data_IF_051366584838
#
_entry.id   IF_051366584838
#
_cell.length_a   1.000
_cell.length_b   1.000
_cell.length_c   1.000
_cell.angle_alpha   90.00
_cell.angle_beta   90.00
_cell.angle_gamma   90.00
#
_symmetry.space_group_name_H-M   'P 1'
#
loop_
_entity.id
_entity.type
_entity.pdbx_description
1 polymer ?
#
# COMPACT_ATOMS: atom_id res chain seq x y z
N UNK A 1 23.01 -22.45 2.67
CA UNK A 1 22.18 -21.55 2.49
C UNK A 1 20.77 -21.27 3.09
N UNK A 2 19.71 -20.97 3.74
CA UNK A 2 18.66 -21.17 4.02
C UNK A 2 18.20 -19.78 4.12
N UNK A 3 16.68 -19.47 3.61
CA UNK A 3 15.86 -18.23 3.84
C UNK A 3 15.13 -18.55 4.94
N UNK A 4 15.04 -18.07 5.11
CA UNK A 4 13.37 -17.38 6.63
C UNK A 4 12.06 -17.25 6.20
N UNK A 5 10.76 -18.05 6.70
CA UNK A 5 9.52 -17.98 6.42
C UNK A 5 8.76 -17.56 7.74
N UNK A 6 8.68 -15.80 7.82
CA UNK A 6 8.49 -15.23 8.87
C UNK A 6 6.40 -15.50 8.37
N UNK A 7 5.73 -15.93 9.53
CA UNK A 7 4.29 -16.31 9.43
C UNK A 7 3.79 -16.00 11.16
N UNK A 8 3.37 -14.74 11.45
CA UNK A 8 3.35 -14.54 12.82
C UNK A 8 1.37 -15.56 12.86
N UNK A 9 0.86 -15.41 11.96
CA UNK A 9 -0.46 -16.77 11.48
C UNK A 9 -0.22 -17.87 10.85
N UNK A 10 0.40 -18.63 11.58
CA UNK A 10 0.49 -19.71 10.90
C UNK A 10 -0.45 -21.02 10.81
N UNK A 11 -1.39 -20.45 9.53
CA UNK A 11 -2.08 -21.20 9.35
C UNK A 11 -1.95 -21.76 8.09
N UNK A 12 -2.74 -23.16 7.32
CA UNK A 12 -2.38 -23.94 6.55
C UNK A 12 -2.35 -23.47 5.34
N UNK A 13 -2.86 -22.56 4.95
CA UNK A 13 -2.60 -21.54 2.98
C UNK A 13 -1.25 -20.52 3.58
N UNK A 14 -0.93 -20.22 4.55
CA UNK A 14 0.06 -20.07 4.71
C UNK A 14 1.29 -20.53 4.13
N UNK A 15 1.16 -21.79 5.12
CA UNK A 15 2.35 -22.72 4.83
C UNK A 15 2.30 -23.27 2.83
N UNK A 16 0.77 -23.35 2.91
CA UNK A 16 1.04 -23.80 1.02
C UNK A 16 1.80 -22.67 0.41
N UNK A 17 1.54 -21.53 0.64
CA UNK A 17 1.87 -20.60 0.36
C UNK A 17 3.48 -20.47 -0.02
N UNK A 18 4.15 -20.42 1.51
CA UNK A 18 5.45 -20.50 1.61
C UNK A 18 6.14 -21.90 0.87
N UNK A 19 5.28 -23.05 0.65
CA UNK A 19 6.12 -23.91 0.15
C UNK A 19 6.31 -23.81 -1.85
N UNK A 20 4.89 -23.16 -1.92
CA UNK A 20 4.98 -22.81 -3.68
C UNK A 20 6.05 -21.52 -4.05
N UNK A 21 5.84 -20.50 -3.53
CA UNK A 21 7.58 -19.55 -3.17
C UNK A 21 8.61 -20.60 -3.44
N UNK A 22 9.20 -21.33 -2.56
CA UNK A 22 10.17 -21.95 -1.91
C UNK A 22 10.34 -23.33 -3.53
N UNK A 23 9.65 -23.80 -3.65
CA UNK A 23 9.39 -24.76 -4.85
C UNK A 23 9.56 -23.63 -6.60
N UNK A 24 9.30 -22.71 -6.50
CA UNK A 24 9.42 -22.06 -7.59
C UNK A 24 10.84 -21.19 -7.39
N UNK A 25 11.34 -20.73 -5.90
CA UNK A 25 12.77 -20.20 -5.71
C UNK A 25 14.10 -21.13 -6.20
N UNK A 26 13.88 -23.05 -5.78
CA UNK A 26 14.19 -24.27 -5.77
C UNK A 26 14.26 -24.28 -7.57
N UNK A 27 12.94 -24.39 -8.25
CA UNK A 27 13.42 -24.12 -9.46
C UNK A 27 14.73 -23.38 -10.83
N UNK A 28 14.26 -22.18 -9.93
CA UNK A 28 14.73 -21.26 -10.49
C UNK A 28 16.46 -20.97 -10.04
N UNK A 29 17.09 -21.67 -9.23
CA UNK A 29 18.47 -21.12 -8.25
C UNK A 29 18.74 -22.62 -8.44
N UNK A 30 17.92 -23.74 -9.09
CA UNK A 30 18.26 -24.88 -8.40
C UNK A 30 19.14 -25.47 -7.12
N UNK A 31 18.84 -25.06 -6.52
CA UNK A 31 19.01 -25.04 -5.00
C UNK A 31 18.27 -25.86 -4.27
N UNK A 32 18.25 -26.52 -3.43
CA UNK A 32 17.32 -27.05 -2.47
C UNK A 32 17.36 -25.95 -1.03
N UNK A 33 16.50 -25.71 -1.15
CA UNK A 33 15.60 -24.68 -0.52
C UNK A 33 14.52 -25.02 0.91
N UNK A 34 14.99 -25.14 2.07
CA UNK A 34 14.47 -25.47 2.92
C UNK A 34 14.12 -24.05 4.16
N UNK A 35 13.05 -23.93 4.11
CA UNK A 35 12.53 -22.32 4.81
C UNK A 35 12.82 -22.80 6.06
N UNK A 36 12.90 -22.39 7.35
CA UNK A 36 13.15 -22.59 8.36
C UNK A 36 11.88 -21.19 8.65
N UNK A 37 11.06 -21.69 9.35
CA UNK A 37 9.62 -21.09 9.83
C UNK A 37 9.98 -20.34 11.32
N UNK A 38 9.63 -18.90 11.07
CA UNK A 38 8.94 -18.03 12.33
C UNK A 38 8.04 -17.52 12.78
N UNK A 39 7.52 -17.42 14.00
CA UNK A 39 6.39 -17.35 14.07
C UNK A 39 5.88 -15.97 15.23
N UNK A 40 7.14 -16.05 16.01
CA UNK A 40 7.07 -14.78 16.94
C UNK A 40 7.49 -13.53 16.31
N UNK A 41 9.05 -13.80 16.40
CA UNK A 41 9.69 -12.79 15.36
C UNK A 41 10.29 -12.88 14.10
N UNK A 42 10.00 -11.80 12.95
CA UNK A 42 11.13 -11.80 12.30
C UNK A 42 12.65 -12.59 12.28
N UNK A 43 12.73 -13.25 10.85
CA UNK A 43 14.51 -13.65 11.43
C UNK A 43 15.50 -12.44 11.06
N UNK A 44 16.45 -12.11 11.77
CA UNK A 44 17.36 -10.61 12.34
C UNK A 44 18.53 -11.30 11.32
N UNK A 45 19.07 -12.06 10.64
CA UNK A 45 20.16 -12.09 10.07
C UNK A 45 19.93 -13.07 8.93
N UNK A 46 19.21 -13.30 8.12
CA UNK A 46 19.15 -13.55 7.19
C UNK A 46 17.71 -13.18 6.19
N UNK A 47 17.82 -13.25 4.62
CA UNK A 47 16.77 -12.87 4.19
C UNK A 47 15.25 -13.86 4.24
N UNK A 48 14.52 -13.53 4.56
CA UNK A 48 13.30 -13.60 4.37
C UNK A 48 12.04 -13.66 3.69
N UNK A 49 11.04 -14.75 3.45
CA UNK A 49 9.57 -14.49 3.15
C UNK A 49 8.48 -14.11 4.07
N UNK A 50 7.99 -13.54 4.30
CA UNK A 50 7.05 -12.80 5.40
C UNK A 50 5.34 -12.88 4.62
N UNK A 51 4.51 -13.47 5.18
CA UNK A 51 3.43 -14.12 4.79
C UNK A 51 2.52 -13.71 6.51
N UNK A 52 1.45 -12.90 5.69
CA UNK A 52 0.29 -12.59 6.74
C UNK A 52 -0.78 -11.54 6.37
N UNK A 53 -1.64 -10.99 7.43
CA UNK A 53 -2.79 -10.40 6.90
C UNK A 53 -2.46 -8.95 7.02
N UNK A 54 -3.14 -8.17 6.27
CA UNK A 54 -3.15 -6.43 6.80
C UNK A 54 -2.47 -6.04 8.47
N UNK A 55 -1.55 -4.75 7.80
CA UNK A 55 -0.44 -4.46 8.93
C UNK A 55 0.76 -4.82 9.15
N UNK A 56 0.72 -5.88 9.01
CA UNK A 56 2.19 -6.94 9.26
C UNK A 56 3.40 -6.04 8.30
N UNK A 57 2.76 -5.26 6.99
CA UNK A 57 3.77 -4.43 6.52
C UNK A 57 4.05 -3.07 7.51
N UNK A 58 3.80 -2.49 8.09
CA UNK A 58 3.53 -1.90 9.11
C UNK A 58 5.35 -2.02 10.09
N UNK A 59 4.81 -3.27 10.67
CA UNK A 59 6.16 -4.01 11.59
C UNK A 59 7.09 -4.11 10.95
N UNK A 60 6.88 -4.45 9.45
CA UNK A 60 8.15 -4.92 8.85
C UNK A 60 9.10 -3.41 8.01
N UNK A 61 8.66 -2.41 8.26
CA UNK A 61 9.09 -1.25 7.47
C UNK A 61 8.52 -1.24 5.80
N UNK A 62 7.88 -2.13 5.49
CA UNK A 62 7.34 -1.92 4.08
C UNK A 62 7.24 -0.81 3.54
N UNK A 63 7.23 -0.29 2.22
CA UNK A 63 7.38 0.94 1.69
C UNK A 63 5.99 1.56 1.13
N UNK A 64 5.43 -0.03 0.63
CA UNK A 64 3.73 0.13 0.97
C UNK A 64 3.46 -0.59 1.51
N UNK A 65 1.95 0.65 2.20
CA UNK A 65 1.18 -0.22 3.31
C UNK A 65 -0.29 -0.39 2.92
N UNK A 66 -0.98 -1.47 3.32
CA UNK A 66 -2.32 -1.73 3.22
C UNK A 66 -3.43 -0.61 3.78
N UNK A 67 -3.13 0.55 4.38
CA UNK A 67 -3.70 1.44 4.67
C UNK A 67 -4.66 2.36 3.58
N UNK A 68 -4.16 1.87 2.54
CA UNK A 68 -4.86 2.75 1.07
C UNK A 68 -3.50 3.32 0.78
N UNK A 69 -3.53 3.41 -0.65
CA UNK A 69 -2.10 4.11 -1.02
C UNK A 69 -2.55 4.49 -2.68
N UNK A 70 -1.86 6.11 -2.78
CA UNK A 70 -1.66 6.25 -3.99
C UNK A 70 -0.64 6.56 -4.31
N UNK A 71 -0.05 5.68 -5.85
CA UNK A 71 0.94 6.21 -6.11
C UNK A 71 0.95 7.16 -7.31
N UNK A 72 1.38 8.12 -7.26
CA UNK A 72 1.84 8.88 -8.04
C UNK A 72 2.71 8.95 -9.00
N UNK A 73 2.92 9.07 -10.70
CA UNK A 73 3.96 9.51 -11.21
C UNK A 73 4.74 10.63 -10.91
N UNK A 74 6.09 10.65 -11.53
CA UNK A 74 6.76 12.29 -11.23
C UNK A 74 5.93 13.63 -12.00
N UNK A 75 4.99 13.05 -11.79
CA UNK A 75 3.95 14.62 -13.14
C UNK A 75 2.86 14.82 -11.79
N UNK A 76 2.84 14.29 -11.06
CA UNK A 76 1.75 13.80 -10.05
C UNK A 76 0.60 13.29 -10.32
N UNK A 77 0.40 12.57 -11.69
CA UNK A 77 -0.44 11.52 -11.97
C UNK A 77 -1.07 10.49 -11.12
N UNK A 78 -1.86 9.96 -11.04
CA UNK A 78 -2.11 8.43 -9.91
C UNK A 78 -1.88 7.61 -10.86
N UNK A 79 -0.91 6.70 -10.85
CA UNK A 79 -0.58 5.31 -11.49
C UNK A 79 -1.23 4.33 -11.06
N UNK A 80 -1.56 4.25 -9.75
CA UNK A 80 -2.80 3.39 -9.00
C UNK A 80 -2.86 4.21 -7.84
N UNK A 81 -3.97 3.95 -7.48
CA UNK A 81 -4.85 4.17 -6.14
C UNK A 81 -5.65 2.82 -5.61
N UNK A 82 -5.71 2.40 -4.56
CA UNK A 82 -6.75 1.69 -4.11
C UNK A 82 -6.89 2.29 -2.44
N UNK A 83 -8.34 1.64 -2.56
CA UNK A 83 -8.95 2.44 -0.82
C UNK A 83 -8.82 0.98 0.31
N UNK A 84 -8.39 1.78 1.68
CA UNK A 84 -8.50 0.65 2.50
C UNK A 84 -9.20 -0.39 2.77
N UNK A 85 -10.70 -0.47 2.02
CA UNK A 85 -11.80 -0.96 2.59
C UNK A 85 -11.63 -2.50 1.08
N UNK A 86 -11.22 -2.15 -0.21
CA UNK A 86 -11.18 -2.96 -0.88
C UNK A 86 -10.26 -4.47 -0.48
N UNK A 87 -11.02 -5.37 -1.02
CA UNK A 87 -9.98 -6.57 -0.81
C UNK A 87 -8.64 -6.71 -2.06
N UNK A 88 -7.76 -6.91 -1.59
CA UNK A 88 -6.57 -7.09 -2.18
C UNK A 88 -5.53 -8.18 -1.69
N UNK A 89 -4.47 -8.49 -2.37
CA UNK A 89 -3.33 -9.25 -1.89
C UNK A 89 -2.26 -8.13 -2.49
N UNK A 90 -1.17 -8.02 -1.63
CA UNK A 90 0.32 -7.16 -2.29
C UNK A 90 1.06 -8.35 -2.10
N UNK A 91 1.96 -7.84 -2.70
CA UNK A 91 3.36 -8.70 -2.79
C UNK A 91 4.62 -7.93 -3.40
N UNK A 92 5.37 -7.19 -2.13
CA UNK A 92 6.22 -6.93 -2.51
C UNK A 92 7.55 -6.90 -2.27
N UNK A 93 9.21 -6.56 -2.89
CA UNK A 93 10.51 -7.04 -2.35
C UNK A 93 10.85 -5.71 -1.63
N UNK A 94 11.83 -5.61 -1.12
CA UNK A 94 12.79 -4.22 -0.32
C UNK A 94 13.35 -5.29 1.10
N UNK A 95 14.73 -4.03 0.96
CA UNK A 95 15.15 -4.04 1.97
C UNK A 95 14.96 -3.70 3.66
N UNK A 96 15.38 -4.24 4.54
CA UNK A 96 14.93 -3.63 5.70
C UNK A 96 16.09 -3.92 6.70
N UNK A 97 16.86 -3.24 7.40
CA UNK A 97 18.13 -3.93 7.54
C UNK A 97 19.20 -4.12 7.89
N UNK A 98 18.76 -4.20 6.23
CA UNK A 98 20.49 -5.32 5.51
C UNK A 98 19.60 -6.54 5.32
N UNK A 99 18.70 -6.97 4.67
CA UNK A 99 17.81 -8.25 4.78
C UNK A 99 16.90 -7.93 3.59
N UNK A 100 17.00 -8.66 2.51
CA UNK A 100 16.10 -9.18 1.74
C UNK A 100 14.44 -9.52 1.73
N UNK A 101 13.29 -9.10 2.17
CA UNK A 101 12.19 -9.21 2.53
C UNK A 101 11.51 -9.11 1.12
N UNK A 102 10.49 -10.61 1.27
CA UNK A 102 9.81 -10.74 -0.16
C UNK A 102 8.56 -10.74 0.99
N UNK A 103 7.29 -9.61 0.95
CA UNK A 103 6.33 -10.16 1.55
C UNK A 103 5.44 -10.03 1.17
N UNK A 104 4.04 -10.80 1.68
CA UNK A 104 2.90 -11.32 1.05
C UNK A 104 1.78 -10.77 2.10
N UNK A 105 1.17 -9.84 1.59
CA UNK A 105 0.00 -9.22 2.40
C UNK A 105 -1.79 -9.43 2.11
N UNK A 106 -2.41 -9.36 2.49
CA UNK A 106 -3.82 -9.58 2.16
C UNK A 106 -4.79 -9.19 3.02
N UNK A 107 -5.67 -8.35 2.08
CA UNK A 107 -7.23 -8.18 3.49
C UNK A 107 -7.67 -9.30 4.05
N UNK A 108 -8.28 -9.02 5.00
CA UNK A 108 -9.38 -10.39 5.71
C UNK A 108 -10.34 -10.55 4.57
N UNK A 109 -10.25 -11.72 4.40
CA UNK A 109 -11.23 -12.35 3.67
C UNK A 109 -10.86 -13.04 2.56
N UNK A 110 -9.78 -12.28 1.88
CA UNK A 110 -9.31 -12.14 0.66
C UNK A 110 -7.98 -13.02 0.63
N UNK A 111 -7.91 -14.53 0.98
CA UNK A 111 -6.46 -14.94 0.57
C UNK A 111 -6.68 -15.70 -0.89
N UNK A 112 -8.36 -15.88 -1.54
CA UNK A 112 -8.15 -16.44 -2.74
C UNK A 112 -7.25 -15.49 -3.52
N UNK A 113 -7.16 -14.06 -3.10
CA UNK A 113 -6.75 -12.91 -4.11
C UNK A 113 -4.97 -13.10 -3.96
N UNK A 114 -4.49 -13.14 -2.91
CA UNK A 114 -3.16 -13.80 -2.17
C UNK A 114 -2.59 -15.15 -3.22
N UNK A 115 -3.29 -16.00 -3.63
CA UNK A 115 -3.38 -17.40 -4.11
C UNK A 115 -3.58 -17.02 -5.80
N UNK A 116 -4.16 -16.48 -6.14
CA UNK A 116 -4.54 -15.91 -7.37
C UNK A 116 -2.88 -15.15 -8.12
N UNK A 117 -2.73 -14.05 -7.28
CA UNK A 117 -1.50 -13.10 -7.22
C UNK A 117 -0.32 -13.97 -7.35
N UNK A 118 -0.09 -14.97 -6.01
CA UNK A 118 1.22 -15.75 -6.44
C UNK A 118 1.33 -16.70 -7.88
N UNK A 119 0.03 -17.93 -8.11
CA UNK A 119 -0.53 -18.59 -9.27
C UNK A 119 0.04 -17.51 -10.82
N UNK A 120 -0.31 -16.67 -10.42
CA UNK A 120 -0.06 -15.27 -11.72
C UNK A 120 1.56 -14.95 -11.50
N UNK A 121 2.44 -14.90 -10.35
CA UNK A 121 3.67 -14.25 -10.78
C UNK A 121 4.39 -15.35 -11.00
N UNK A 122 3.79 -16.70 -10.03
CA UNK A 122 5.02 -18.10 -10.34
C UNK A 122 4.69 -19.07 -11.64
N UNK A 123 3.97 -18.78 -12.11
CA UNK A 123 3.25 -19.45 -13.66
C UNK A 123 4.56 -19.19 -14.68
N UNK A 124 4.96 -19.97 -15.27
CA UNK A 124 6.29 -19.97 -16.23
C UNK A 124 6.50 -19.28 -16.94
N UNK A 125 5.53 -18.27 -17.58
CA UNK A 125 5.73 -16.69 -18.15
C UNK A 125 5.02 -15.70 -17.01
N UNK A 126 5.13 -16.02 -15.75
CA UNK A 126 4.89 -14.95 -15.12
C UNK A 126 6.00 -14.33 -14.52
N UNK A 127 7.00 -15.27 -14.44
CA UNK A 127 8.48 -13.64 -14.18
C UNK A 127 8.76 -13.01 -15.23
N UNK A 128 8.35 -12.81 -16.23
CA UNK A 128 8.86 -12.52 -17.49
C UNK A 128 7.83 -10.97 -17.49
N UNK A 129 6.42 -11.33 -16.87
CA UNK A 129 5.92 -10.43 -16.65
C UNK A 129 6.04 -9.37 -15.47
N UNK A 130 6.65 -9.81 -14.22
CA UNK A 130 6.93 -9.01 -13.20
C UNK A 130 7.96 -7.90 -13.67
N UNK A 131 8.01 -6.43 -13.49
CA UNK A 131 8.79 -5.71 -13.83
C UNK A 131 8.04 -4.93 -12.47
N UNK A 132 9.60 -5.08 -11.70
CA UNK A 132 9.72 -4.35 -10.59
C UNK A 132 9.47 -4.86 -9.18
N UNK A 133 9.39 -4.38 -8.19
CA UNK A 133 9.58 -4.86 -7.18
C UNK A 133 8.15 -4.39 -5.82
N UNK A 134 7.60 -4.61 -6.37
CA UNK A 134 5.72 -4.70 -5.67
C UNK A 134 4.40 -5.03 -7.25
N UNK A 135 4.06 -5.85 -6.36
CA UNK A 135 2.78 -6.16 -7.23
C UNK A 135 1.29 -6.49 -6.38
N UNK A 136 0.08 -5.93 -7.15
CA UNK A 136 -1.00 -6.08 -6.38
C UNK A 136 -1.89 -6.46 -6.90
N UNK A 137 -3.00 -7.14 -6.52
CA UNK A 137 -4.05 -8.60 -7.19
C UNK A 137 -5.05 -7.29 -6.54
N UNK A 138 -6.42 -7.11 -7.07
CA UNK A 138 -7.31 -6.76 -6.64
C UNK A 138 -8.66 -7.42 -6.95
N UNK A 139 -9.88 -7.56 -6.66
CA UNK A 139 -11.05 -8.28 -6.94
C UNK A 139 -11.02 -8.53 -8.55
N UNK A 140 -11.18 -7.13 -8.77
CA UNK A 140 -11.35 -7.06 -10.46
C UNK A 140 -10.19 -6.54 -11.26
N UNK A 141 -10.04 -7.40 -12.28
CA UNK A 141 -8.88 -7.24 -13.62
C UNK A 141 -7.37 -8.01 -12.78
N UNK A 142 -6.36 -8.26 -14.10
CA UNK A 142 -5.03 -9.18 -13.53
C UNK A 142 -4.49 -8.53 -12.69
N UNK A 143 -3.40 -8.90 -11.81
CA UNK A 143 -2.11 -8.82 -11.26
C UNK A 143 -1.68 -7.58 -12.04
N UNK A 144 -0.98 -6.33 -11.28
CA UNK A 144 -0.39 -5.11 -11.72
C UNK A 144 0.83 -4.96 -10.80
N UNK A 145 1.86 -4.83 -11.91
CA UNK A 145 3.36 -4.58 -11.15
C UNK A 145 3.63 -3.32 -11.47
N UNK A 146 4.78 -3.28 -10.14
CA UNK A 146 5.30 -1.74 -10.41
C UNK A 146 6.80 -1.70 -9.61
N UNK A 147 7.36 -0.85 -10.14
CA UNK A 147 8.66 -0.48 -9.95
C UNK A 147 9.05 0.65 -8.88
N UNK A 148 8.63 0.50 -7.60
CA UNK A 148 8.99 1.64 -6.56
C UNK A 148 10.14 2.37 -5.94
N UNK A 149 11.13 1.22 -6.15
CA UNK A 149 11.90 1.87 -5.32
C UNK A 149 13.20 2.70 -6.15
N UNK A 150 12.82 2.58 -7.70
CA UNK A 150 13.68 3.03 -8.83
C UNK A 150 12.81 4.00 -9.68
N UNK A 151 11.58 3.82 -9.63
CA UNK A 151 11.16 5.45 -10.20
C UNK A 151 10.81 6.22 -9.21
N UNK A 152 10.55 7.72 -10.16
CA UNK A 152 10.25 8.63 -9.06
C UNK A 152 9.11 8.69 -8.52
N UNK A 153 8.46 7.55 -8.16
CA UNK A 153 7.10 7.58 -7.42
C UNK A 153 7.00 7.79 -5.99
N UNK A 154 5.81 8.56 -6.18
CA UNK A 154 5.72 9.07 -4.84
C UNK A 154 4.42 8.64 -3.95
N UNK A 155 4.92 7.70 -3.14
CA UNK A 155 3.33 7.00 -2.31
C UNK A 155 3.00 7.76 -1.18
N UNK A 156 2.31 8.13 -1.33
CA UNK A 156 0.94 9.09 -0.58
C UNK A 156 0.29 8.28 0.00
N UNK A 157 0.05 8.02 1.38
CA UNK A 157 -0.90 7.35 2.23
C UNK A 157 -2.44 7.98 2.10
N UNK A 158 -3.68 7.22 1.87
CA UNK A 158 -5.11 7.02 1.57
C UNK A 158 -5.62 8.21 2.56
N UNK A 159 -5.58 9.14 2.35
CA UNK A 159 -6.51 10.43 3.35
C UNK A 159 -5.48 11.50 4.33
N UNK A 160 -4.17 11.64 3.12
CA UNK A 160 -3.04 12.30 4.16
C UNK A 160 -3.66 13.62 3.20
N UNK A 161 -3.59 13.50 2.24
CA UNK A 161 -3.94 14.74 1.21
C UNK A 161 -4.90 15.59 1.88
N UNK A 162 -3.92 17.40 1.48
CA UNK A 162 -4.91 18.38 1.78
C UNK A 162 -6.50 18.05 1.16
N UNK A 163 -6.80 17.30 0.20
CA UNK A 163 -8.01 16.98 -0.04
C UNK A 163 -9.13 15.87 0.81
N UNK A 164 -8.41 15.20 1.39
CA UNK A 164 -9.18 14.80 2.71
C UNK A 164 -9.75 14.96 3.47
N UNK A 165 -8.84 16.55 3.95
CA UNK A 165 -9.11 17.75 5.22
C UNK A 165 -10.18 18.46 4.61
N UNK A 166 -9.84 18.97 3.70
CA UNK A 166 -10.57 19.76 2.50
C UNK A 166 -12.31 18.93 2.46
N UNK A 167 -12.02 17.83 2.00
CA UNK A 167 -13.52 17.20 1.67
C UNK A 167 -14.27 16.91 3.25
N UNK A 168 -13.46 16.66 4.55
CA UNK A 168 -13.84 16.43 5.22
C UNK A 168 -14.50 17.41 6.53
N UNK A 169 -13.87 18.77 5.83
CA UNK A 169 -14.48 19.78 6.20
C UNK A 169 -14.71 21.29 5.61
N UNK A 170 -15.02 20.47 4.26
CA UNK A 170 -15.46 21.22 3.51
C UNK A 170 -16.98 22.34 3.98
N UNK A 171 -17.54 21.31 4.15
CA UNK A 171 -18.92 21.90 5.55
C UNK A 171 -18.64 23.31 5.96
N UNK A 172 -17.78 23.03 6.98
CA UNK A 172 -17.33 23.83 7.78
C UNK A 172 -16.22 24.99 7.47
N UNK A 173 -16.06 24.49 6.46
CA UNK A 173 -15.12 25.96 5.98
C UNK A 173 -15.68 26.53 5.20
N UNK A 174 -17.02 26.44 4.07
CA UNK A 174 -17.86 27.14 3.73
C UNK A 174 -19.19 27.69 4.70
N UNK A 175 -19.34 27.03 5.96
CA UNK A 175 -20.26 27.89 6.29
C UNK A 175 -19.37 28.73 7.49
N UNK A 176 -18.14 28.86 8.04
CA UNK A 176 -17.25 29.44 8.33
C UNK A 176 -16.93 30.77 7.77
N UNK A 177 -16.54 30.44 6.27
CA UNK A 177 -16.41 31.76 4.93
C UNK A 177 -17.66 32.41 4.80
N UNK A 178 -18.28 31.78 5.20
CA UNK A 178 -19.99 32.46 5.14
C UNK A 178 -20.12 33.32 6.35
N UNK A 179 -20.08 32.95 7.18
CA UNK A 179 -20.42 33.35 8.45
C UNK A 179 -19.10 34.74 8.70
N UNK A 180 -17.99 34.41 8.47
CA UNK A 180 -16.93 35.75 8.17
C UNK A 180 -17.58 36.95 6.95
N UNK A 181 -17.73 36.40 5.72
CA UNK A 181 -18.23 37.47 4.95
C UNK A 181 -19.84 38.16 5.50
N UNK A 182 -20.32 37.37 6.17
CA UNK A 182 -21.48 38.30 6.76
C UNK A 182 -21.27 39.19 8.01
N UNK A 183 -20.08 38.66 8.73
CA UNK A 183 -19.74 39.60 9.96
C UNK A 183 -19.10 40.80 9.10
N UNK A 184 -18.43 40.63 8.09
CA UNK A 184 -17.55 41.54 6.77
C UNK A 184 -18.76 42.50 6.78
N UNK A 185 -19.72 42.31 6.05
CA UNK A 185 -20.86 43.03 5.75
C UNK A 185 -21.63 43.89 6.76
N UNK A 186 -22.12 43.21 7.69
CA UNK A 186 -22.32 43.86 8.64
C UNK A 186 -21.80 44.78 9.29
N UNK A 187 -20.54 45.16 9.73
CA UNK A 187 -19.29 46.27 9.83
C UNK A 187 -18.79 46.96 9.10
N UNK A 188 -19.12 46.48 7.97
CA UNK A 188 -18.02 47.73 6.94
C UNK A 188 -19.73 48.27 6.10
N UNK A 189 -20.41 47.54 5.99
CA UNK A 189 -22.06 48.45 5.19
C UNK A 189 -22.53 49.69 6.36
N UNK A 190 -22.45 49.59 7.87
CA UNK A 190 -22.82 51.13 7.83
C UNK A 190 -22.26 52.48 8.10
N UNK A 191 -20.67 51.51 7.87
CA UNK A 191 -19.54 52.83 7.66
C UNK A 191 -19.84 53.56 6.21
N UNK A 192 -20.24 52.69 5.22
CA UNK A 192 -20.13 53.10 3.96
C UNK A 192 -21.73 54.03 3.56
N UNK A 193 -22.66 53.43 4.15
CA UNK A 193 -23.55 54.29 3.84
C UNK A 193 -23.88 55.60 4.95
N UNK A 194 -22.96 55.45 5.76
CA UNK A 194 -22.35 57.27 6.64
C UNK A 194 -21.80 58.12 6.09
N UNK A 195 -20.89 57.83 4.87
CA UNK A 195 -20.06 58.08 4.91
C UNK A 195 -20.36 58.99 2.97
N UNK A 196 -21.79 59.03 2.84
CA UNK A 196 -22.82 59.83 2.00
C UNK A 196 -22.50 61.34 2.09
N UNK A 197 -21.86 62.14 1.20
CA UNK A 197 -21.64 63.69 1.60
C UNK A 197 -23.18 63.67 1.22
N UNK A 198 -24.22 64.58 2.54
CA UNK A 198 -24.95 65.47 2.11
C UNK A 198 -24.95 66.54 1.13
N UNK A 199 -25.53 66.03 -0.10
CA UNK A 199 -25.60 67.43 -1.03
C UNK A 199 -26.46 68.47 -0.95
#
# INVERSE_FOLDING_TARGET
SGFGAYMPDLTRPALSRATQVASALQQTTRQSLFPEVYTENAPSSRDFLALGSRGLEKGLGAPVQSSGIRVLSGSGEPVLSFRPESPQAMLQGFENDGQNVLLLTHSSGSGALADSLLSSILAPDGWFGVSGDFAIQGQQGPARTLQVQETELEIQPFGSSSEAFLQKYRIWLFTGGAIAVLIFLIYTYPKLVRDEPSA
#
